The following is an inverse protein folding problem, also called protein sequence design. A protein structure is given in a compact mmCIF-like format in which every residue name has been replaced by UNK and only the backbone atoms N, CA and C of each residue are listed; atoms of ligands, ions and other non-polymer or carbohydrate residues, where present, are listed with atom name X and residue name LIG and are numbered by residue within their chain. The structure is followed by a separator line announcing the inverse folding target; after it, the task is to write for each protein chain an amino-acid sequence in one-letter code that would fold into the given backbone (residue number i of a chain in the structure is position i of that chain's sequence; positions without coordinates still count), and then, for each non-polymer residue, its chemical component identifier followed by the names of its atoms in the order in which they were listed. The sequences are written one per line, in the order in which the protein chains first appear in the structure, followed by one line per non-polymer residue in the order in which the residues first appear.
data_IF_120196989592
#
_entry.id   IF_120196989592
#
_cell.length_a   1.000
_cell.length_b   1.000
_cell.length_c   1.000
_cell.angle_alpha   90.00
_cell.angle_beta   90.00
_cell.angle_gamma   90.00
#
_symmetry.space_group_name_H-M   'P 1'
#
loop_
_entity.id
_entity.type
_entity.pdbx_description
1 polymer ?
#
# COMPACT_ATOMS: atom_id res chain seq x y z
N UNK A 1 -20.59 17.82 6.66
CA UNK A 1 -19.88 16.24 6.81
C UNK A 1 -18.44 16.32 8.38
N UNK A 2 -18.55 15.93 9.42
CA UNK A 2 -16.70 15.70 9.61
C UNK A 2 -15.55 16.20 9.08
N UNK A 3 -14.77 16.74 9.78
CA UNK A 3 -12.98 16.80 8.87
C UNK A 3 -12.73 15.31 8.62
N UNK A 4 -12.57 14.24 9.17
CA UNK A 4 -12.71 13.21 9.35
C UNK A 4 -13.21 12.93 8.17
N UNK A 5 -14.41 12.30 7.71
CA UNK A 5 -14.97 12.21 6.59
C UNK A 5 -14.65 12.83 5.26
N UNK A 6 -14.29 14.12 5.61
CA UNK A 6 -14.22 15.14 4.38
C UNK A 6 -12.41 15.06 4.11
N UNK A 7 -11.70 14.54 4.78
CA UNK A 7 -10.08 14.03 5.12
C UNK A 7 -10.14 12.79 3.75
N UNK A 8 -11.36 11.66 4.35
CA UNK A 8 -11.52 10.41 4.11
C UNK A 8 -11.79 10.82 2.49
N UNK A 9 -12.82 11.42 1.82
CA UNK A 9 -13.20 11.46 0.70
C UNK A 9 -12.23 12.09 -0.57
N UNK A 10 -11.56 13.42 0.26
CA UNK A 10 -10.41 13.87 -0.68
C UNK A 10 -9.30 13.19 -1.07
N UNK A 11 -9.07 12.11 -0.57
CA UNK A 11 -8.11 11.27 -0.61
C UNK A 11 -7.87 10.99 -2.02
N UNK A 12 -6.61 10.99 -2.54
CA UNK A 12 -5.72 10.89 -3.98
C UNK A 12 -4.67 10.32 -4.09
N UNK A 13 -3.94 10.16 -4.73
CA UNK A 13 -2.61 9.53 -4.93
C UNK A 13 -1.72 10.83 -6.37
N UNK A 14 -0.29 10.57 -5.67
CA UNK A 14 -0.02 11.61 -6.28
C UNK A 14 1.08 11.56 -6.70
N UNK A 15 1.77 11.11 -7.93
CA UNK A 15 2.71 10.58 -8.92
C UNK A 15 3.86 11.62 -9.03
N UNK A 16 3.67 12.83 -8.99
CA UNK A 16 4.58 14.33 -8.99
C UNK A 16 4.77 15.01 -7.93
N UNK A 17 5.37 14.78 -7.06
CA UNK A 17 5.75 15.71 -6.10
C UNK A 17 6.11 16.94 -6.50
N UNK A 18 5.98 18.45 -5.70
CA UNK A 18 6.84 19.43 -5.77
C UNK A 18 8.23 19.38 -4.65
N UNK A 19 8.87 20.40 -4.93
CA UNK A 19 10.57 20.26 -4.26
C UNK A 19 9.87 21.01 -2.68
N UNK A 20 8.46 21.36 -1.93
CA UNK A 20 8.63 21.75 -0.57
C UNK A 20 8.49 20.33 0.28
N UNK A 21 9.59 20.70 0.88
CA UNK A 21 9.94 20.01 1.96
C UNK A 21 8.61 19.72 2.76
N UNK A 22 8.53 18.41 3.33
CA UNK A 22 7.73 18.73 4.61
C UNK A 22 8.25 18.52 5.98
N UNK A 23 7.61 19.49 6.87
CA UNK A 23 8.46 19.95 8.00
C UNK A 23 8.96 18.55 8.99
N UNK A 24 9.91 19.00 10.07
CA UNK A 24 9.90 17.90 11.05
C UNK A 24 9.05 17.05 11.87
N UNK A 25 8.59 18.46 12.53
CA UNK A 25 7.43 18.38 13.34
C UNK A 25 5.56 17.33 12.49
N UNK A 26 5.74 17.95 11.70
CA UNK A 26 4.83 17.25 10.97
C UNK A 26 4.70 15.72 10.71
N UNK A 27 5.80 15.13 9.99
CA UNK A 27 6.25 14.15 9.83
C UNK A 27 6.13 13.45 11.24
N UNK A 28 6.45 13.86 12.08
CA UNK A 28 6.71 13.23 14.21
C UNK A 28 4.84 13.00 14.21
N UNK A 29 3.99 13.65 13.77
CA UNK A 29 3.09 14.28 14.11
C UNK A 29 2.31 12.95 12.92
N UNK A 30 2.60 12.39 12.02
CA UNK A 30 2.24 11.14 10.92
C UNK A 30 2.55 10.23 11.77
N UNK A 31 4.00 10.00 12.48
CA UNK A 31 4.49 8.49 12.97
C UNK A 31 3.72 8.47 13.86
N UNK A 32 3.36 9.46 14.94
CA UNK A 32 2.95 9.13 16.40
C UNK A 32 1.36 8.73 15.62
N UNK A 33 0.47 9.22 15.21
CA UNK A 33 -0.91 9.00 14.59
C UNK A 33 -0.55 7.45 14.33
N UNK A 34 0.69 7.43 13.36
CA UNK A 34 0.33 5.54 12.89
C UNK A 34 0.76 4.80 14.10
N UNK A 35 1.65 5.21 14.58
CA UNK A 35 1.79 4.17 16.56
C UNK A 35 0.08 3.88 17.04
N UNK A 36 -1.11 4.88 17.10
CA UNK A 36 -2.30 5.10 17.36
C UNK A 36 -3.26 3.94 16.12
N UNK A 37 -2.74 3.46 15.71
CA UNK A 37 -3.72 2.04 14.79
C UNK A 37 -3.64 1.09 15.39
N UNK A 38 -5.16 0.51 15.57
CA UNK A 38 -5.70 -0.68 15.68
C UNK A 38 -4.89 -1.72 15.45
N UNK A 39 -4.57 -2.38 16.61
CA UNK A 39 -3.98 -4.14 16.40
C UNK A 39 -4.42 -5.23 17.24
N UNK A 40 -3.72 -6.38 16.85
CA UNK A 40 -4.43 -7.23 17.68
C UNK A 40 -3.76 -7.63 18.27
N UNK A 41 -3.91 -8.02 19.73
CA UNK A 41 -3.12 -8.44 21.18
C UNK A 41 -2.15 -7.10 21.82
N UNK A 42 -2.14 -5.79 20.99
CA UNK A 42 -1.29 -4.86 21.80
C UNK A 42 0.44 -5.03 20.85
N UNK A 43 0.14 -5.85 20.26
CA UNK A 43 1.53 -6.35 19.62
C UNK A 43 2.64 -5.46 18.77
N UNK A 44 1.32 -4.57 18.08
CA UNK A 44 2.18 -3.78 17.07
C UNK A 44 3.60 -4.58 16.10
N UNK A 45 3.06 -5.17 16.02
CA UNK A 45 4.18 -6.47 14.92
C UNK A 45 4.06 -5.83 13.64
N UNK A 46 4.86 -4.25 13.48
CA UNK A 46 5.51 -3.71 12.21
C UNK A 46 6.38 -3.04 12.29
N UNK A 47 6.97 -2.31 11.09
CA UNK A 47 8.24 -1.66 11.41
C UNK A 47 7.70 -0.83 10.42
N UNK A 48 8.55 0.85 10.91
CA UNK A 48 8.28 1.77 10.14
C UNK A 48 9.55 2.39 9.56
N UNK A 49 10.08 2.14 8.32
CA UNK A 49 11.72 2.85 8.41
C UNK A 49 11.29 4.33 7.05
N UNK A 50 11.80 5.18 7.74
CA UNK A 50 11.38 6.45 7.00
C UNK A 50 12.87 6.50 6.64
N UNK A 51 12.11 6.92 5.06
CA UNK A 51 13.51 7.12 4.39
C UNK A 51 13.48 8.65 3.99
N UNK A 52 14.44 9.54 4.33
CA UNK A 52 14.85 11.24 4.01
C UNK A 52 15.77 10.83 2.85
N UNK A 53 16.71 10.29 2.38
CA UNK A 53 17.92 10.25 1.83
C UNK A 53 17.51 10.35 0.49
N UNK A 54 18.06 11.93 0.01
CA UNK A 54 17.65 12.03 -1.36
C UNK A 54 18.22 11.27 -2.74
N UNK A 55 18.82 10.88 -2.29
CA UNK A 55 19.60 9.65 -3.75
C UNK A 55 18.44 7.83 -3.87
N UNK A 56 17.92 7.91 -2.07
CA UNK A 56 17.01 6.64 -2.35
C UNK A 56 15.70 7.10 -2.96
N UNK A 57 14.94 8.26 -2.64
CA UNK A 57 13.87 9.04 -2.96
C UNK A 57 13.85 9.13 -4.16
N UNK A 58 15.02 9.87 -5.35
CA UNK A 58 15.09 10.04 -6.37
C UNK A 58 15.22 8.65 -7.13
N UNK A 59 15.76 7.92 -6.95
CA UNK A 59 16.13 6.48 -7.57
C UNK A 59 14.87 5.48 -7.36
N UNK A 60 13.95 5.64 -6.22
CA UNK A 60 13.05 4.15 -5.72
C UNK A 60 11.41 5.12 -5.43
N UNK A 61 11.43 5.82 -4.72
CA UNK A 61 10.57 6.68 -4.45
C UNK A 61 9.55 7.65 -5.22
N UNK A 62 9.95 7.64 -6.23
CA UNK A 62 8.86 8.78 -7.52
C UNK A 62 9.63 10.16 -6.79
N UNK A 63 10.65 10.45 -6.22
CA UNK A 63 11.05 11.74 -5.91
C UNK A 63 10.00 12.06 -5.45
N UNK A 64 9.23 11.65 -4.22
CA UNK A 64 9.02 12.30 -3.34
C UNK A 64 9.73 13.23 -1.92
N UNK A 65 9.11 13.82 -0.74
CA UNK A 65 10.05 14.56 0.36
C UNK A 65 10.27 13.67 0.99
N UNK A 66 9.55 12.22 1.65
CA UNK A 66 9.95 11.64 2.22
C UNK A 66 9.18 9.75 2.04
N UNK A 67 9.35 8.85 2.38
CA UNK A 67 9.07 7.81 2.00
C UNK A 67 8.92 6.96 3.15
N UNK A 68 7.73 6.34 3.46
CA UNK A 68 7.70 5.27 4.83
C UNK A 68 7.37 3.60 3.99
N UNK A 69 8.39 2.61 4.28
CA UNK A 69 8.62 1.92 4.54
C UNK A 69 8.01 0.46 5.54
N UNK A 70 6.72 0.24 5.03
CA UNK A 70 5.86 -0.71 5.98
C UNK A 70 6.43 -2.09 6.02
N UNK A 71 6.94 -2.75 7.13
CA UNK A 71 7.53 -3.83 7.11
C UNK A 71 6.44 -4.89 7.99
N UNK A 72 6.33 -5.86 8.05
CA UNK A 72 5.60 -7.05 8.93
C UNK A 72 6.92 -7.33 9.88
N UNK A 73 6.97 -7.06 11.16
CA UNK A 73 8.19 -6.88 12.31
C UNK A 73 7.98 -7.54 13.36
N UNK A 74 8.91 -9.28 13.43
CA UNK A 74 8.75 -9.16 14.48
C UNK A 74 9.94 -8.65 15.22
N UNK A 75 11.18 -8.69 15.10
CA UNK A 75 12.30 -8.72 15.69
C UNK A 75 12.59 -7.87 17.13
N UNK A 76 11.74 -6.93 17.40
CA UNK A 76 11.43 -6.06 18.94
C UNK A 76 10.44 -7.04 19.25
N UNK A 77 9.60 -7.94 19.31
CA UNK A 77 8.79 -8.80 20.20
C UNK A 77 10.38 -10.16 20.61
N UNK A 78 10.92 -10.87 19.39
CA UNK A 78 11.56 -12.03 19.92
C UNK A 78 12.50 -11.36 21.05
N UNK A 79 13.38 -10.46 20.43
CA UNK A 79 14.69 -9.15 21.59
C UNK A 79 14.20 -9.44 22.77
N UNK A 80 12.42 -8.98 22.77
CA UNK A 80 12.12 -8.80 24.68
C UNK A 80 11.70 -9.75 24.87
N UNK A 81 11.14 -11.01 24.68
CA UNK A 81 11.01 -12.24 25.04
C UNK A 81 12.60 -13.16 25.16
N UNK A 82 13.42 -13.11 24.28
CA UNK A 82 14.90 -13.24 24.78
C UNK A 82 15.40 -12.22 26.13
N UNK A 83 15.73 -11.21 25.95
CA UNK A 83 15.76 -10.43 27.62
C UNK A 83 15.42 -11.04 28.81
N UNK A 84 14.22 -11.60 28.71
CA UNK A 84 13.31 -12.03 29.20
C UNK A 84 13.55 -13.07 29.99
N UNK A 85 14.18 -14.05 28.69
CA UNK A 85 14.49 -15.33 29.35
C UNK A 85 12.94 -15.80 28.33
N UNK A 86 12.44 -15.74 27.55
CA UNK A 86 11.89 -16.61 26.89
C UNK A 86 11.76 -16.95 25.60
N UNK A 87 11.21 -17.61 24.79
CA UNK A 87 11.27 -18.14 23.53
C UNK A 87 9.66 -17.68 23.06
N UNK A 88 9.47 -17.38 21.51
CA UNK A 88 8.30 -17.06 20.69
C UNK A 88 8.24 -17.60 19.64
N UNK A 89 7.27 -18.34 19.06
CA UNK A 89 6.72 -18.63 18.02
C UNK A 89 6.19 -17.72 17.09
N UNK A 90 6.85 -17.19 15.80
CA UNK A 90 6.38 -16.17 14.95
C UNK A 90 6.20 -16.46 13.61
N UNK A 91 7.10 -17.75 13.31
CA UNK A 91 7.27 -18.00 11.27
C UNK A 91 6.51 -19.16 10.89
N UNK A 92 5.39 -19.02 11.62
CA UNK A 92 4.22 -19.64 10.77
C UNK A 92 3.39 -18.66 9.88
N UNK A 93 2.71 -19.09 9.03
CA UNK A 93 1.65 -18.21 8.15
C UNK A 93 0.51 -17.55 8.83
N UNK A 94 0.46 -17.89 9.97
CA UNK A 94 -0.96 -17.07 10.93
C UNK A 94 0.14 -15.73 11.44
N UNK A 95 1.26 -15.94 11.41
CA UNK A 95 2.48 -15.00 12.30
C UNK A 95 2.60 -13.87 11.03
N UNK A 96 2.78 -14.04 10.16
CA UNK A 96 2.99 -13.45 8.21
C UNK A 96 1.63 -12.40 8.62
N UNK A 97 0.41 -12.95 8.73
CA UNK A 97 -0.79 -12.35 8.51
C UNK A 97 -0.63 -11.43 9.36
N UNK A 98 -0.94 -11.62 10.72
CA UNK A 98 -1.04 -10.81 11.79
C UNK A 98 -0.29 -9.93 11.43
N UNK A 99 0.99 -9.55 11.42
CA UNK A 99 2.15 -8.57 11.09
C UNK A 99 2.05 -7.52 9.91
N UNK A 100 0.84 -8.51 9.07
CA UNK A 100 0.96 -8.10 7.54
C UNK A 100 -0.54 -7.31 7.65
N UNK A 101 -1.53 -7.36 9.03
CA UNK A 101 -2.98 -6.71 8.82
C UNK A 101 -2.50 -5.25 9.58
N UNK A 102 -2.06 -5.91 10.80
CA UNK A 102 -0.67 -4.41 11.55
C UNK A 102 -0.22 -3.36 10.32
N UNK A 103 0.83 -3.76 9.67
CA UNK A 103 1.44 -2.90 8.97
C UNK A 103 0.57 -2.51 7.76
N UNK A 104 -0.41 -2.85 7.06
CA UNK A 104 -1.45 -1.85 6.20
C UNK A 104 -2.34 -1.08 7.15
N UNK A 105 -2.62 -1.75 8.08
CA UNK A 105 -3.44 -0.60 9.04
C UNK A 105 -2.72 0.66 9.33
N UNK A 106 -1.55 -0.09 9.52
CA UNK A 106 -0.86 1.55 10.42
C UNK A 106 -0.03 2.46 8.81
N UNK A 107 0.09 1.59 7.55
CA UNK A 107 0.32 2.58 6.55
C UNK A 107 -1.50 3.69 6.12
N UNK A 108 -2.22 2.98 6.57
CA UNK A 108 -3.61 3.70 5.89
C UNK A 108 -3.78 5.20 6.73
N UNK A 109 -3.67 4.41 8.04
CA UNK A 109 -3.45 5.92 9.49
C UNK A 109 -2.95 6.91 8.84
N UNK A 110 -1.66 6.39 8.38
CA UNK A 110 -0.54 6.82 8.34
C UNK A 110 -0.54 8.22 7.20
N UNK A 111 -1.44 7.42 6.02
CA UNK A 111 -1.91 8.31 4.96
C UNK A 111 -3.49 9.25 5.34
N UNK A 112 -4.03 9.14 5.99
CA UNK A 112 -5.17 9.67 6.67
C UNK A 112 -4.75 10.64 7.42
N UNK A 113 -3.43 10.60 8.19
CA UNK A 113 -2.81 11.21 9.26
C UNK A 113 -2.18 12.62 8.51
N UNK A 114 -1.30 12.36 7.40
CA UNK A 114 -0.82 13.13 6.30
C UNK A 114 -1.63 13.77 5.78
N UNK A 115 -2.80 13.17 4.83
CA UNK A 115 -3.75 13.91 4.46
C UNK A 115 -4.32 15.43 5.18
N UNK A 116 -4.69 14.80 6.27
CA UNK A 116 -5.55 15.76 7.44
C UNK A 116 -4.48 16.95 7.49
N UNK A 117 -3.02 17.11 7.72
CA UNK A 117 -2.03 17.83 7.51
C UNK A 117 -1.53 18.63 6.13
N UNK A 118 -2.46 18.33 5.05
CA UNK A 118 -2.89 18.78 4.21
C UNK A 118 -1.27 18.45 3.04
N UNK A 119 -0.62 17.06 3.30
CA UNK A 119 0.25 16.69 2.64
C UNK A 119 0.00 15.73 2.08
N UNK A 120 -0.20 15.17 0.83
CA UNK A 120 -0.04 14.41 -0.32
C UNK A 120 0.73 12.83 -0.11
N UNK A 121 -0.06 11.86 -0.65
CA UNK A 121 0.54 10.45 -0.45
C UNK A 121 0.62 9.90 -2.01
N UNK A 122 1.25 8.45 -1.99
CA UNK A 122 1.31 7.34 -3.06
C UNK A 122 1.47 6.50 -2.18
N UNK A 123 0.44 5.49 -2.05
CA UNK A 123 0.20 4.27 -1.53
C UNK A 123 1.39 3.27 -2.99
N UNK A 124 1.86 2.98 -2.92
CA UNK A 124 2.57 2.34 -4.47
C UNK A 124 3.30 0.85 -3.39
N UNK A 125 3.25 -0.28 -4.22
CA UNK A 125 4.25 -1.73 -3.83
C UNK A 125 5.14 -1.92 -4.94
N UNK A 126 5.87 -0.82 -5.52
CA UNK A 126 6.85 -0.73 -6.22
C UNK A 126 8.03 -1.09 -5.87
N UNK A 127 8.33 -1.40 -4.68
CA UNK A 127 9.39 -2.67 -4.13
C UNK A 127 9.24 -3.66 -4.63
N UNK A 128 8.06 -4.39 -5.01
CA UNK A 128 8.03 -5.62 -5.56
C UNK A 128 8.44 -5.64 -7.22
N UNK A 129 8.37 -4.28 -7.63
CA UNK A 129 9.19 -4.60 -8.96
C UNK A 129 10.92 -4.42 -8.68
N UNK A 130 11.27 -4.54 -7.73
CA UNK A 130 12.59 -4.74 -7.76
C UNK A 130 13.45 -6.04 -7.16
N UNK A 131 14.24 -6.41 -7.28
CA UNK A 131 14.69 -7.70 -6.73
C UNK A 131 14.77 -7.16 -5.10
N UNK A 132 14.26 -8.60 -4.51
CA UNK A 132 13.65 -8.32 -3.09
C UNK A 132 15.44 -8.09 -2.21
N UNK A 133 16.04 -8.87 -2.77
CA UNK A 133 17.43 -8.46 -2.09
C UNK A 133 18.16 -7.08 -2.22
N UNK A 134 17.84 -6.31 -3.36
CA UNK A 134 18.54 -5.11 -3.40
C UNK A 134 17.67 -4.36 -2.31
N UNK A 135 16.36 -4.87 -1.82
CA UNK A 135 15.43 -3.97 -0.86
C UNK A 135 15.96 -4.17 -0.03
N UNK A 136 16.27 -5.26 0.83
CA UNK A 136 16.59 -5.38 1.90
C UNK A 136 18.10 -4.63 2.24
N UNK A 137 18.96 -4.92 0.74
CA UNK A 137 20.76 -4.14 1.16
C UNK A 137 20.22 -2.29 1.22
N UNK A 138 19.31 -1.63 0.36
CA UNK A 138 19.38 -0.53 0.42
C UNK A 138 18.34 -0.05 1.49
N UNK A 139 17.75 -1.08 2.30
CA UNK A 139 16.92 -0.44 3.73
C UNK A 139 17.98 -1.12 4.96
N UNK A 140 18.52 -1.88 4.79
CA UNK A 140 19.30 -2.33 5.62
C UNK A 140 18.58 -3.19 6.55
N UNK A 141 17.81 -4.29 6.28
CA UNK A 141 16.32 -4.43 6.48
C UNK A 141 17.28 -6.05 7.36
N UNK A 142 16.74 -6.23 8.46
CA UNK A 142 16.98 -7.63 8.92
C UNK A 142 16.31 -9.19 8.16
N UNK A 143 17.71 -10.23 7.82
CA UNK A 143 17.20 -10.76 7.45
C UNK A 143 16.37 -11.81 8.03
N UNK A 144 15.99 -12.20 9.23
CA UNK A 144 15.03 -12.81 9.74
C UNK A 144 13.69 -11.88 10.63
N UNK A 145 12.75 -12.62 10.26
CA UNK A 145 11.14 -12.09 11.15
C UNK A 145 10.75 -10.65 10.76
N UNK A 146 11.58 -10.01 9.27
CA UNK A 146 11.16 -9.02 9.03
C UNK A 146 11.02 -9.11 7.45
N UNK A 147 9.52 -8.37 6.76
CA UNK A 147 9.45 -8.13 5.30
C UNK A 147 8.69 -7.12 5.17
N UNK A 148 9.41 -6.55 4.03
CA UNK A 148 9.12 -4.86 3.72
C UNK A 148 7.31 -5.52 2.74
N UNK A 149 6.33 -4.57 3.00
CA UNK A 149 5.13 -5.04 1.77
C UNK A 149 5.06 -3.78 1.17
N UNK A 150 4.73 -2.41 1.95
CA UNK A 150 4.11 -0.99 1.14
C UNK A 150 5.03 -0.17 1.33
N UNK A 151 5.37 0.63 0.27
CA UNK A 151 5.79 2.06 0.91
C UNK A 151 4.99 3.43 0.39
N UNK A 152 4.51 4.03 1.18
CA UNK A 152 4.24 5.72 1.02
C UNK A 152 4.89 6.71 0.89
N UNK A 153 4.86 6.95 -0.02
CA UNK A 153 5.46 8.07 -0.99
C UNK A 153 4.81 9.54 -0.01
N UNK A 154 5.28 10.35 0.40
CA UNK A 154 4.41 11.58 0.78
C UNK A 154 5.20 12.84 -0.12
N UNK A 155 4.29 13.84 0.20
CA UNK A 155 4.71 14.91 -0.61
C UNK A 155 3.77 16.20 -0.67
N UNK A 156 3.90 17.43 -1.61
CA UNK A 156 2.84 17.85 -1.73
C UNK A 156 2.68 17.94 -3.49
N UNK A 157 1.58 17.92 -3.58
CA UNK A 157 1.34 17.50 -5.31
C UNK A 157 1.70 18.79 -6.09
N UNK A 158 3.00 18.48 -7.42
CA UNK A 158 3.54 19.19 -7.69
C UNK A 158 2.36 20.13 -8.70
N UNK A 159 1.22 19.41 -9.04
CA UNK A 159 0.09 19.63 -9.79
C UNK A 159 -1.16 19.03 -9.29
N UNK A 160 -2.16 19.59 -8.92
CA UNK A 160 -3.29 18.66 -8.52
C UNK A 160 -4.16 18.00 -9.25
N UNK A 161 -4.28 17.16 -9.35
CA UNK A 161 -5.45 16.40 -10.43
C UNK A 161 -6.77 16.96 -10.77
N UNK A 162 -6.78 17.23 -11.83
CA UNK A 162 -8.15 17.87 -12.36
C UNK A 162 -9.24 17.13 -11.34
N UNK A 163 -9.32 15.32 -11.58
CA UNK A 163 -10.36 14.88 -11.10
C UNK A 163 -10.16 14.46 -10.22
N UNK A 164 -10.82 13.05 -8.83
CA UNK A 164 -10.88 12.41 -8.62
C UNK A 164 -11.41 10.98 -9.09
N UNK A 165 -10.74 9.96 -9.27
CA UNK A 165 -10.80 8.58 -9.76
C UNK A 165 -12.11 8.37 -8.99
N UNK A 166 -13.06 7.71 -9.38
CA UNK A 166 -14.40 7.13 -8.98
C UNK A 166 -14.18 6.07 -8.00
N UNK A 167 -14.82 5.39 -7.33
CA UNK A 167 -14.87 4.10 -6.26
C UNK A 167 -16.22 3.28 -6.89
N UNK A 168 -16.24 1.69 -7.53
CA UNK A 168 -17.29 1.40 -7.61
C UNK A 168 -17.91 0.90 -5.81
N UNK A 169 -18.98 0.89 -5.60
CA UNK A 169 -19.89 0.31 -4.50
C UNK A 169 -20.70 -1.19 -4.83
N UNK A 170 -20.92 -1.41 -5.98
CA UNK A 170 -21.49 -2.62 -6.07
C UNK A 170 -20.80 -3.71 -6.31
N UNK A 171 -21.00 -5.18 -5.48
CA UNK A 171 -19.91 -6.07 -5.48
C UNK A 171 -18.39 -5.62 -4.53
N UNK A 172 -18.81 -4.69 -3.80
CA UNK A 172 -17.31 -4.67 -2.72
C UNK A 172 -18.24 -4.47 -1.29
N UNK A 173 -19.29 -3.94 -1.26
CA UNK A 173 -19.95 -3.98 0.05
C UNK A 173 -21.25 -5.14 -0.50
N UNK A 174 -21.21 -6.07 0.83
CA UNK A 174 -22.31 -7.07 1.17
C UNK A 174 -23.09 -6.83 2.56
N UNK A 175 -24.65 -7.01 2.27
CA UNK A 175 -25.01 -7.02 3.98
C UNK A 175 -25.65 -8.49 4.21
N UNK A 176 -25.21 -8.85 5.60
CA UNK A 176 -24.84 -10.25 6.00
C UNK A 176 -24.23 -11.42 4.94
N UNK A 177 -24.68 -11.49 3.86
CA UNK A 177 -23.92 -12.68 3.33
C UNK A 177 -23.16 -11.90 2.10
N UNK A 178 -22.19 -12.88 1.50
CA UNK A 178 -21.58 -12.68 0.37
C UNK A 178 -22.31 -13.01 -0.89
N UNK A 179 -22.71 -11.62 -1.65
CA UNK A 179 -23.66 -11.43 -3.13
C UNK A 179 -22.90 -11.52 -4.45
N UNK A 180 -23.03 -12.52 -4.92
CA UNK A 180 -22.23 -12.42 -6.44
C UNK A 180 -23.19 -11.67 -7.10
N UNK A 181 -22.79 -11.01 -7.82
CA UNK A 181 -23.00 -10.34 -8.71
C UNK A 181 -24.53 -11.17 -9.96
N UNK A 182 -25.36 -10.49 -10.46
CA UNK A 182 -26.28 -10.98 -11.83
C UNK A 182 -25.34 -10.64 -12.73
N UNK A 183 -25.68 -11.08 -14.04
CA UNK A 183 -25.49 -11.02 -15.25
C UNK A 183 -25.59 -9.33 -15.48
N UNK A 184 -26.89 -8.70 -14.75
CA UNK A 184 -27.03 -7.31 -15.42
C UNK A 184 -26.06 -6.28 -14.47
N UNK A 185 -25.81 -6.98 -13.05
CA UNK A 185 -25.22 -6.37 -12.67
C UNK A 185 -23.74 -5.89 -12.88
N UNK A 186 -23.47 -7.37 -13.43
CA UNK A 186 -22.24 -7.19 -13.94
C UNK A 186 -22.07 -5.80 -14.97
N UNK A 187 -22.73 -5.92 -16.07
CA UNK A 187 -23.04 -5.32 -16.84
C UNK A 187 -23.07 -3.70 -16.25
N UNK A 188 -24.18 -3.35 -15.45
CA UNK A 188 -23.82 -2.48 -14.61
C UNK A 188 -22.59 -2.07 -14.39
N UNK A 189 -21.74 -2.62 -13.49
CA UNK A 189 -20.52 -2.51 -13.14
C UNK A 189 -19.49 -2.24 -14.29
N UNK A 190 -19.60 -2.76 -15.00
CA UNK A 190 -18.39 -2.56 -16.07
C UNK A 190 -18.68 -1.12 -16.88
N UNK A 191 -19.84 -0.93 -17.23
CA UNK A 191 -20.68 0.56 -17.35
C UNK A 191 -19.96 2.05 -16.41
N UNK A 192 -19.95 1.17 -14.99
CA UNK A 192 -19.51 2.39 -14.17
C UNK A 192 -18.08 2.15 -14.76
N UNK A 193 -17.43 1.66 -14.72
CA UNK A 193 -15.91 1.77 -15.22
C UNK A 193 -15.86 2.82 -16.47
N UNK A 194 -16.22 2.65 -17.59
CA UNK A 194 -16.39 3.50 -18.03
C UNK A 194 -17.13 4.78 -18.28
N UNK A 195 -17.62 5.12 -17.36
CA UNK A 195 -18.51 7.05 -17.06
C UNK A 195 -17.58 7.33 -16.95
N UNK A 196 -17.09 8.53 -17.97
CA UNK A 196 -16.41 9.64 -17.95
C UNK A 196 -15.89 10.33 -16.81
N UNK A 197 -17.37 10.71 -16.39
CA UNK A 197 -17.09 11.41 -14.84
C UNK A 197 -16.46 11.02 -13.55
N UNK A 198 -16.53 9.42 -13.98
CA UNK A 198 -15.51 8.67 -12.83
C UNK A 198 -13.84 8.48 -12.88
N UNK A 199 -14.01 8.73 -14.02
CA UNK A 199 -12.00 9.68 -14.63
C UNK A 199 -11.61 7.75 -14.00
N UNK A 200 -11.87 6.63 -14.34
CA UNK A 200 -11.19 5.09 -14.04
C UNK A 200 -9.62 5.20 -15.18
N UNK A 201 -10.22 5.58 -16.11
CA UNK A 201 -9.48 6.15 -17.57
C UNK A 201 -8.62 7.18 -17.70
N UNK A 202 -8.02 7.59 -18.38
CA UNK A 202 -7.32 8.77 -19.26
C UNK A 202 -7.93 8.95 -20.65
N UNK A 203 -8.15 8.29 -21.04
CA UNK A 203 -8.86 7.98 -22.32
C UNK A 203 -10.67 7.93 -22.33
N UNK A 204 -11.37 8.53 -22.61
CA UNK A 204 -12.79 7.92 -23.27
C UNK A 204 -12.62 6.72 -23.82
N UNK A 205 -14.28 6.39 -23.22
CA UNK A 205 -14.46 5.30 -24.13
C UNK A 205 -14.74 4.96 -25.17
N UNK A 206 -15.37 6.04 -26.14
CA UNK A 206 -14.60 6.60 -27.88
C UNK A 206 -13.31 5.93 -28.30
N UNK A 207 -12.72 6.57 -27.70
CA UNK A 207 -11.09 6.32 -27.51
C UNK A 207 -10.66 4.91 -27.22
N UNK A 208 -10.94 4.49 -26.11
CA UNK A 208 -10.89 2.89 -25.97
C UNK A 208 -11.54 2.18 -27.17
N UNK A 209 -12.36 2.29 -27.67
CA UNK A 209 -12.82 1.58 -28.62
C UNK A 209 -11.85 2.02 -30.42
N UNK A 210 -11.41 2.75 -30.43
CA UNK A 210 -10.80 3.18 -31.34
C UNK A 210 -9.33 2.42 -31.39
N UNK A 211 -8.55 1.96 -30.25
CA UNK A 211 -7.97 1.53 -29.86
C UNK A 211 -8.49 -0.22 -30.10
N UNK A 212 -9.46 -0.66 -30.49
CA UNK A 212 -10.29 -1.59 -30.31
C UNK A 212 -10.72 -2.70 -29.46
N UNK A 213 -10.77 -1.62 -28.09
CA UNK A 213 -11.13 -2.33 -26.90
C UNK A 213 -12.98 -1.93 -26.67
N UNK A 214 -13.48 -2.57 -26.06
CA UNK A 214 -14.77 -2.39 -25.38
C UNK A 214 -15.35 -1.36 -24.58
N UNK A 215 -14.21 -0.97 -23.85
CA UNK A 215 -14.38 0.01 -22.69
C UNK A 215 -12.93 -0.45 -22.16
N UNK A 216 -13.23 0.50 -20.92
CA UNK A 216 -11.57 0.11 -19.86
C UNK A 216 -11.69 -1.08 -18.90
N UNK A 217 -12.42 -1.67 -18.72
CA UNK A 217 -12.18 -3.40 -18.20
C UNK A 217 -11.71 -4.16 -19.30
N UNK A 218 -12.14 -3.65 -20.35
CA UNK A 218 -11.18 -5.08 -21.30
C UNK A 218 -10.27 -4.59 -21.89
N UNK A 219 -9.75 -3.19 -22.07
CA UNK A 219 -8.39 -2.76 -22.12
C UNK A 219 -7.64 -3.25 -21.28
N UNK A 220 -7.76 -2.84 -19.53
CA UNK A 220 -7.42 -3.76 -18.55
C UNK A 220 -7.18 -4.94 -18.41
N UNK A 221 -7.91 -5.96 -18.53
CA UNK A 221 -7.90 -7.06 -18.22
C UNK A 221 -7.09 -7.61 -20.06
N UNK A 222 -7.40 -7.26 -20.75
CA UNK A 222 -6.32 -7.41 -22.13
C UNK A 222 -4.78 -6.86 -21.82
N UNK A 223 -4.46 -6.01 -21.55
CA UNK A 223 -3.27 -5.30 -21.15
C UNK A 223 -2.96 -5.97 -19.97
N UNK A 224 -3.43 -5.72 -19.24
CA UNK A 224 -3.09 -6.51 -17.21
C UNK A 224 -3.40 -7.53 -16.80
N UNK A 225 -3.11 -8.93 -17.41
CA UNK A 225 -3.65 -10.06 -17.39
C UNK A 225 -2.76 -10.39 -16.70
N UNK A 226 -0.93 -9.81 -16.39
CA UNK A 226 0.08 -10.30 -15.91
C UNK A 226 -0.17 -10.25 -14.30
N UNK A 227 -0.06 -11.91 -13.87
CA UNK A 227 0.44 -12.20 -12.38
C UNK A 227 1.84 -11.34 -12.84
N UNK A 228 2.62 -11.31 -11.86
CA UNK A 228 4.03 -11.22 -11.56
C UNK A 228 4.99 -12.06 -12.28
N UNK A 229 6.01 -11.55 -13.00
CA UNK A 229 6.76 -12.74 -13.49
C UNK A 229 7.08 -13.95 -12.58
N UNK A 230 6.76 -15.10 -13.36
CA UNK A 230 7.03 -16.92 -12.36
C UNK A 230 7.96 -16.72 -11.59
N UNK A 231 9.36 -16.16 -11.54
CA UNK A 231 10.68 -16.18 -11.04
C UNK A 231 10.66 -15.14 -9.93
N UNK A 232 9.68 -13.65 -10.33
CA UNK A 232 9.41 -12.50 -8.95
C UNK A 232 8.59 -13.06 -7.73
N UNK A 233 7.68 -14.20 -8.32
CA UNK A 233 6.83 -14.93 -7.37
C UNK A 233 7.65 -15.44 -6.64
N UNK A 234 8.40 -16.57 -7.49
CA UNK A 234 9.12 -17.70 -6.46
C UNK A 234 9.88 -17.10 -5.92
N UNK A 235 10.80 -15.95 -5.94
CA UNK A 235 11.24 -15.19 -5.33
C UNK A 235 11.11 -14.56 -3.61
N UNK A 236 9.67 -13.94 -3.93
CA UNK A 236 8.96 -13.24 -3.13
C UNK A 236 8.72 -14.53 -2.20
N UNK A 237 8.10 -16.08 -2.55
CA UNK A 237 7.96 -17.30 -1.80
C UNK A 237 8.89 -17.46 -0.84
N UNK A 238 10.06 -17.68 -1.96
CA UNK A 238 11.39 -18.00 -1.56
C UNK A 238 12.13 -17.26 -0.10
N UNK A 239 12.01 -15.73 -0.22
CA UNK A 239 12.24 -14.99 0.49
C UNK A 239 11.41 -14.86 1.93
N UNK A 240 10.08 -14.93 2.13
CA UNK A 240 9.36 -15.35 2.96
C UNK A 240 9.85 -16.26 3.91
N UNK A 241 10.14 -17.74 2.78
CA UNK A 241 10.67 -18.66 3.88
C UNK A 241 11.92 -17.98 4.51
N UNK A 242 12.69 -17.76 3.67
CA UNK A 242 14.22 -17.41 3.98
C UNK A 242 14.20 -16.48 5.20
N UNK A 243 13.79 -15.98 5.49
CA UNK A 243 13.38 -15.11 6.44
C UNK A 243 12.80 -15.69 8.03
N UNK A 244 12.24 -16.84 7.66
CA UNK A 244 11.76 -16.82 8.58
C UNK A 244 10.04 -17.22 8.74
N UNK A 245 9.43 -16.53 7.80
CA UNK A 245 8.22 -17.06 7.37
C UNK A 245 7.33 -18.35 6.90
N UNK A 246 6.55 -18.55 6.79
CA UNK A 246 5.76 -19.93 6.42
C UNK A 246 6.62 -20.93 6.38
N UNK A 247 7.13 -21.17 7.64
CA UNK A 247 8.03 -22.60 7.88
C UNK A 247 6.53 -23.39 8.76
N UNK A 248 6.77 -24.55 8.10
CA UNK A 248 6.18 -25.66 8.69
C UNK A 248 6.38 -26.30 10.16
N UNK A 249 5.33 -26.00 10.92
CA UNK A 249 6.01 -26.32 12.43
C UNK A 249 6.10 -28.21 12.11
#
# INVERSE_FOLDING_TARGET
MNKTLETLHSMRSIRKFSNKEIEGKELEEILEATLRTANSGGRQVYSVVVVNDRKLLDEYFYKANKALVFCVDFNRWIDCANHLNHSIQVGDIRGFFLGNIDAIMASQTAVIAAKSLGIDSLVTSSLFRMKLEKVYKILNLPDKYNFPLISICLGYAKEEPEHLKGRVRKGVIHYNKYQRLSSKEIEEVVDEYDKEENHFSSLTKEDLQKEGYKGFLDKYFSNWNGSFPEEQIIDCYKKLKKVGFFQKK
#
